data_IF_688575505931
#
_entry.id   IF_688575505931
#
_cell.length_a   1.000
_cell.length_b   1.000
_cell.length_c   1.000
_cell.angle_alpha   90.00
_cell.angle_beta   90.00
_cell.angle_gamma   90.00
#
_symmetry.space_group_name_H-M   'P 1'
#
loop_
_entity.id
_entity.type
_entity.pdbx_description
1 polymer ?
#
# COMPACT_ATOMS: atom_id res chain seq x y z
N UNK A 1 32.06 70.04 39.66
CA UNK A 1 30.41 69.59 38.98
C UNK A 1 30.80 68.71 37.95
N UNK A 2 30.96 67.60 37.81
CA UNK A 2 31.43 66.56 36.91
C UNK A 2 29.84 65.70 36.74
N UNK A 3 29.65 65.24 35.82
CA UNK A 3 28.15 64.75 35.44
C UNK A 3 28.54 62.82 34.98
N UNK A 4 28.84 62.33 35.29
CA UNK A 4 28.95 60.41 34.71
C UNK A 4 28.26 60.52 34.09
N UNK A 5 28.38 60.33 32.86
CA UNK A 5 27.51 59.67 31.35
C UNK A 5 27.33 58.04 31.92
N UNK A 6 26.70 57.49 32.06
CA UNK A 6 26.36 55.88 32.05
C UNK A 6 26.31 55.59 30.83
N UNK A 7 27.03 54.68 30.21
CA UNK A 7 26.43 53.83 29.46
C UNK A 7 26.36 52.47 29.22
N UNK A 8 24.68 52.57 28.84
CA UNK A 8 24.31 51.10 28.75
C UNK A 8 24.53 50.47 27.76
N UNK A 9 25.52 49.61 27.82
CA UNK A 9 25.53 48.35 27.32
C UNK A 9 24.10 47.33 26.94
N UNK A 10 23.14 47.36 25.48
CA UNK A 10 22.80 46.83 25.06
C UNK A 10 22.95 45.77 24.29
N UNK A 11 23.23 44.45 24.89
CA UNK A 11 23.59 43.77 24.11
C UNK A 11 22.20 43.07 23.58
N UNK A 12 22.67 43.15 22.73
CA UNK A 12 21.44 42.19 21.57
C UNK A 12 22.04 40.54 21.39
N UNK A 13 21.13 40.08 22.15
CA UNK A 13 21.14 38.28 22.34
C UNK A 13 19.61 37.87 20.89
N UNK A 14 20.89 37.85 19.95
CA UNK A 14 20.71 37.16 18.58
C UNK A 14 19.82 35.67 18.77
N UNK A 15 18.68 35.41 19.00
CA UNK A 15 18.13 34.04 18.75
C UNK A 15 18.28 33.78 17.74
N UNK A 16 18.88 32.87 17.42
CA UNK A 16 19.09 31.71 16.18
C UNK A 16 17.90 31.11 16.53
N UNK A 17 16.58 30.83 16.18
CA UNK A 17 16.09 30.17 15.92
C UNK A 17 16.29 29.00 14.81
N UNK A 18 16.85 28.19 14.85
CA UNK A 18 16.96 27.18 14.33
C UNK A 18 15.52 26.30 13.39
N UNK A 19 14.90 27.12 12.61
CA UNK A 19 13.85 26.02 12.01
C UNK A 19 14.26 24.52 11.40
N UNK A 20 14.47 23.76 12.50
CA UNK A 20 14.58 22.35 12.00
C UNK A 20 13.19 22.05 11.20
N UNK A 21 13.72 22.24 9.58
CA UNK A 21 13.05 22.02 8.40
C UNK A 21 13.11 20.37 8.59
N UNK A 22 12.28 19.61 9.44
CA UNK A 22 11.57 18.16 8.55
C UNK A 22 11.28 17.86 7.35
N UNK A 23 12.94 17.90 6.28
CA UNK A 23 12.07 17.24 5.03
C UNK A 23 11.73 16.06 5.33
N UNK A 24 10.59 15.37 4.86
CA UNK A 24 9.84 14.37 5.35
C UNK A 24 11.11 13.84 4.11
N UNK A 25 11.51 12.08 5.05
CA UNK A 25 12.40 11.37 3.75
C UNK A 25 11.44 10.52 3.25
N UNK A 26 11.50 11.05 2.07
CA UNK A 26 10.52 10.21 1.22
C UNK A 26 12.02 9.17 0.99
N UNK A 27 11.73 7.68 1.61
CA UNK A 27 12.20 6.70 1.39
C UNK A 27 12.43 6.51 -0.60
N UNK A 28 13.23 7.16 -1.02
CA UNK A 28 13.57 6.99 -2.50
C UNK A 28 14.36 5.55 -2.69
N UNK A 29 13.26 4.39 -2.43
CA UNK A 29 13.33 2.78 -2.86
C UNK A 29 14.49 2.60 -3.98
N UNK A 30 16.05 2.86 -4.35
CA UNK A 30 17.15 2.95 -4.91
C UNK A 30 15.92 1.69 -6.46
N UNK A 31 16.09 1.76 -7.28
CA UNK A 31 15.61 1.07 -7.99
C UNK A 31 16.96 -0.09 -8.84
N UNK A 32 17.07 -0.91 -7.96
CA UNK A 32 17.67 -2.18 -8.47
C UNK A 32 17.73 -2.58 -10.23
N UNK A 33 18.82 -1.97 -11.03
CA UNK A 33 18.71 -2.21 -12.25
C UNK A 33 19.57 -3.78 -12.49
N UNK A 34 19.31 -4.91 -13.24
CA UNK A 34 19.83 -5.95 -13.43
C UNK A 34 21.26 -5.69 -14.51
N UNK A 35 22.12 -6.47 -14.65
CA UNK A 35 23.16 -5.97 -15.57
C UNK A 35 22.82 -5.67 -17.39
N UNK A 36 21.36 -5.93 -17.71
CA UNK A 36 20.45 -5.76 -19.17
C UNK A 36 19.96 -4.35 -19.01
N UNK A 37 20.31 -3.32 -17.68
CA UNK A 37 19.61 -2.18 -17.62
C UNK A 37 18.31 -2.28 -17.28
N UNK A 38 17.47 -3.58 -17.06
CA UNK A 38 16.00 -3.63 -16.98
C UNK A 38 15.69 -3.62 -15.40
N UNK A 39 14.70 -3.12 -14.97
CA UNK A 39 14.77 -3.24 -13.54
C UNK A 39 14.63 -4.79 -13.17
N UNK A 40 15.21 -5.08 -12.09
CA UNK A 40 14.76 -6.22 -11.66
C UNK A 40 13.35 -6.94 -10.99
N UNK A 41 12.64 -7.70 -11.69
CA UNK A 41 11.15 -7.97 -11.31
C UNK A 41 10.48 -7.73 -9.99
N UNK A 42 11.56 -6.79 -8.90
CA UNK A 42 11.24 -7.29 -7.38
C UNK A 42 11.15 -5.83 -6.71
N UNK A 43 11.24 -4.97 -7.70
CA UNK A 43 11.15 -3.55 -7.44
C UNK A 43 9.61 -2.98 -7.62
N UNK A 44 8.86 -2.51 -6.39
CA UNK A 44 7.82 -2.50 -6.55
C UNK A 44 8.21 -0.41 -6.53
N UNK A 45 7.55 0.13 -7.51
CA UNK A 45 7.29 1.60 -7.55
C UNK A 45 6.07 1.53 -7.02
N UNK A 46 5.93 1.71 -6.02
CA UNK A 46 4.82 2.14 -5.19
C UNK A 46 4.29 3.51 -5.17
N UNK A 47 3.63 4.07 -5.91
CA UNK A 47 2.78 5.20 -6.17
C UNK A 47 2.07 5.62 -5.39
N UNK A 48 2.21 6.38 -4.22
CA UNK A 48 1.20 7.59 -3.86
C UNK A 48 0.02 7.49 -4.68
N UNK A 49 -1.53 6.46 -4.18
CA UNK A 49 -2.38 7.18 -5.06
C UNK A 49 -3.22 7.86 -4.22
N UNK A 50 -4.01 9.11 -4.71
CA UNK A 50 -5.09 9.40 -4.64
C UNK A 50 -6.14 8.93 -4.03
N UNK A 51 -7.41 8.52 -3.41
CA UNK A 51 -8.55 7.91 -3.31
C UNK A 51 -9.73 8.55 -4.37
N UNK A 52 -9.58 10.07 -4.40
CA UNK A 52 -10.89 10.69 -4.90
C UNK A 52 -10.41 10.88 -6.62
N UNK A 53 -9.47 10.19 -6.79
CA UNK A 53 -9.12 9.43 -8.36
C UNK A 53 -10.10 8.40 -8.65
N UNK A 54 -10.34 7.30 -7.88
CA UNK A 54 -10.82 6.13 -7.95
C UNK A 54 -12.35 6.17 -7.55
N UNK A 55 -12.56 7.10 -6.16
CA UNK A 55 -14.00 6.17 -5.19
C UNK A 55 -14.47 8.10 -5.07
N UNK A 56 -15.99 7.81 -5.11
CA UNK A 56 -16.81 9.52 -4.54
C UNK A 56 -16.67 9.24 -3.33
N UNK A 57 -16.34 8.14 -2.50
CA UNK A 57 -16.24 8.65 -0.97
C UNK A 57 -15.35 7.17 -0.14
N UNK A 58 -14.77 7.89 0.97
CA UNK A 58 -14.88 6.80 2.06
C UNK A 58 -15.61 5.90 3.21
N UNK A 59 -17.06 6.37 2.95
CA UNK A 59 -17.78 5.98 3.87
C UNK A 59 -17.73 4.75 4.09
N UNK A 60 -17.29 3.55 3.63
CA UNK A 60 -17.01 2.10 4.32
C UNK A 60 -15.46 1.66 3.99
N UNK A 61 -14.41 2.28 3.84
CA UNK A 61 -12.90 2.73 3.51
C UNK A 61 -12.95 2.27 2.54
N UNK A 62 -11.79 2.32 1.39
CA UNK A 62 -11.65 1.56 -0.13
C UNK A 62 -10.10 0.54 0.03
N UNK A 63 -10.68 -0.04 -0.88
CA UNK A 63 -9.53 -1.06 -1.83
C UNK A 63 -8.91 -0.76 -2.82
N UNK A 64 -7.83 -0.41 -3.82
CA UNK A 64 -7.68 -0.26 -4.91
C UNK A 64 -6.36 -1.45 -5.19
N UNK A 65 -7.11 -2.20 -6.11
CA UNK A 65 -5.34 -3.35 -6.84
C UNK A 65 -4.82 -2.34 -7.61
N UNK A 66 -4.46 -2.15 -8.35
CA UNK A 66 -3.48 -1.79 -8.99
C UNK A 66 -2.46 -2.72 -9.84
N UNK A 67 -3.08 -3.44 -11.02
CA UNK A 67 -2.56 -4.93 -11.17
C UNK A 67 -1.35 -5.07 -11.93
N UNK A 68 -0.92 -3.04 -12.40
CA UNK A 68 0.16 -2.43 -13.20
C UNK A 68 1.38 -3.11 -12.46
N UNK A 69 1.03 -2.28 -11.52
CA UNK A 69 2.19 -1.80 -10.56
C UNK A 69 2.20 -3.25 -9.32
N UNK A 70 1.43 -3.90 -9.09
CA UNK A 70 1.21 -4.95 -8.78
C UNK A 70 1.28 -4.83 -6.87
N UNK A 71 0.19 -3.51 -7.08
CA UNK A 71 0.05 -3.16 -5.35
C UNK A 71 -1.29 -2.78 -5.29
N UNK A 72 -1.52 -2.97 -3.70
CA UNK A 72 -3.45 -3.12 -3.16
C UNK A 72 -3.05 -2.01 -2.32
N UNK A 73 -3.51 -0.51 -2.78
CA UNK A 73 -4.04 0.40 -1.24
C UNK A 73 -5.25 0.24 -0.94
N UNK A 74 -4.83 0.60 0.58
CA UNK A 74 -5.89 0.21 1.22
C UNK A 74 -6.14 2.42 1.95
N UNK A 75 -7.63 2.35 2.11
CA UNK A 75 -7.81 3.52 2.71
C UNK A 75 -8.69 3.48 3.79
N UNK A 76 -8.56 3.60 5.14
CA UNK A 76 -9.19 3.34 6.74
C UNK A 76 -10.70 4.02 6.05
N UNK A 77 -12.09 4.16 6.98
CA UNK A 77 -13.03 4.67 7.06
C UNK A 77 -12.77 6.16 7.36
N UNK A 78 -13.18 7.42 6.65
CA UNK A 78 -12.55 8.55 6.47
C UNK A 78 -11.11 9.13 5.91
N UNK A 79 -10.62 8.04 5.30
CA UNK A 79 -9.18 8.38 5.08
C UNK A 79 -7.83 8.49 5.98
N UNK A 80 -8.21 8.21 7.44
CA UNK A 80 -6.67 8.58 8.53
C UNK A 80 -6.02 7.93 8.36
N UNK A 81 -5.78 6.90 7.83
CA UNK A 81 -5.48 5.88 7.54
C UNK A 81 -4.98 5.30 5.77
N UNK A 82 -4.13 5.34 5.73
CA UNK A 82 -3.41 4.93 4.26
C UNK A 82 -2.41 3.94 4.02
N UNK A 83 -3.05 2.92 4.01
CA UNK A 83 -1.58 1.75 3.70
C UNK A 83 -1.48 1.21 2.25
N UNK A 84 -0.30 0.41 2.06
CA UNK A 84 0.20 0.18 0.62
C UNK A 84 0.90 -1.73 0.55
N UNK A 85 0.83 -2.35 -0.15
CA UNK A 85 0.90 -4.07 0.26
C UNK A 85 1.07 -4.35 -1.13
N UNK A 86 2.35 -4.87 -1.42
CA UNK A 86 2.70 -5.84 -2.80
C UNK A 86 1.23 -6.86 -2.32
N UNK A 87 1.12 -7.06 -3.84
CA UNK A 87 0.29 -8.08 -3.66
C UNK A 87 0.27 -8.85 -5.45
N UNK A 88 0.13 -10.57 -5.45
CA UNK A 88 -0.57 -11.32 -6.57
C UNK A 88 -1.47 -10.93 -7.04
N UNK A 89 -0.76 -10.82 -8.72
CA UNK A 89 -1.93 -10.31 -9.95
C UNK A 89 -1.96 -11.83 -10.37
N UNK A 90 -3.20 -12.35 -11.09
CA UNK A 90 -3.27 -13.08 -12.49
C UNK A 90 -2.10 -13.44 -13.19
N UNK A 91 -1.99 -14.46 -13.60
CA UNK A 91 -0.95 -14.60 -14.95
C UNK A 91 -0.78 -13.89 -16.09
N UNK A 92 -2.06 -13.62 -16.72
CA UNK A 92 -2.60 -13.36 -17.36
C UNK A 92 -3.84 -12.68 -17.73
N UNK A 93 -4.32 -11.59 -18.96
CA UNK A 93 -5.90 -10.60 -18.47
C UNK A 93 -6.65 -11.46 -18.16
N UNK A 94 -7.01 -12.57 -19.18
CA UNK A 94 -8.07 -13.49 -19.33
C UNK A 94 -8.56 -13.91 -17.73
N UNK A 95 -7.80 -13.90 -16.79
CA UNK A 95 -7.87 -14.81 -15.51
C UNK A 95 -7.84 -13.42 -14.61
N UNK A 96 -7.87 -12.14 -15.30
CA UNK A 96 -8.14 -10.97 -14.50
C UNK A 96 -8.88 -9.94 -14.84
N UNK A 97 -9.71 -9.93 -13.25
CA UNK A 97 -11.62 -9.12 -13.53
C UNK A 97 -11.44 -7.73 -13.18
N UNK A 98 -11.63 -6.88 -13.88
CA UNK A 98 -11.47 -5.84 -13.50
C UNK A 98 -13.32 -4.93 -13.60
N UNK A 99 -12.84 -4.04 -12.75
CA UNK A 99 -13.89 -3.15 -12.27
C UNK A 99 -14.13 -3.17 -10.70
N UNK A 100 -15.27 -2.10 -10.56
CA UNK A 100 -15.77 -2.15 -9.18
C UNK A 100 -16.52 -3.57 -8.28
N UNK A 101 -16.02 -3.21 -7.55
CA UNK A 101 -17.04 -4.56 -6.55
C UNK A 101 -16.78 -4.15 -5.36
N UNK A 102 -17.51 -4.86 -4.40
CA UNK A 102 -17.27 -4.81 -2.67
C UNK A 102 -17.88 -6.18 -2.39
N UNK A 103 -16.73 -5.63 -1.26
CA UNK A 103 -16.36 -7.11 -0.19
C UNK A 103 -17.86 -7.82 0.77
N UNK A 104 -18.11 -8.52 0.32
CA UNK A 104 -19.24 -9.06 0.71
C UNK A 104 -18.85 -9.77 2.14
N UNK A 105 -17.56 -10.81 2.17
CA UNK A 105 -17.49 -11.70 3.74
C UNK A 105 -15.75 -11.38 3.80
N UNK A 106 -15.61 -11.68 5.03
CA UNK A 106 -14.31 -11.31 5.82
C UNK A 106 -14.34 -12.77 6.59
N UNK A 107 -13.08 -13.80 5.95
CA UNK A 107 -12.76 -15.04 6.78
C UNK A 107 -11.82 -15.09 7.43
N UNK A 108 -11.82 -15.78 8.30
CA UNK A 108 -9.95 -15.67 8.92
C UNK A 108 -10.42 -17.68 9.01
N UNK A 109 -9.05 -18.06 8.75
CA UNK A 109 -9.01 -19.61 8.28
C UNK A 109 -10.16 -20.16 7.11
N UNK A 110 -9.96 -19.30 5.83
CA UNK A 110 -10.70 -19.92 5.07
C UNK A 110 -10.42 -21.35 4.51
N UNK A 111 -11.36 -21.95 4.01
CA UNK A 111 -11.59 -23.32 3.23
C UNK A 111 -10.75 -22.97 1.74
N UNK A 112 -10.14 -23.59 1.03
CA UNK A 112 -10.21 -23.68 -0.40
C UNK A 112 -10.83 -24.80 -1.25
N UNK A 113 -11.32 -24.51 -2.42
CA UNK A 113 -11.77 -24.98 -2.90
C UNK A 113 -11.39 -24.57 -4.74
N UNK A 114 -11.13 -25.03 -5.14
CA UNK A 114 -10.53 -25.09 -6.78
C UNK A 114 -11.86 -24.91 -7.35
N UNK A 115 -11.61 -24.23 -8.18
CA UNK A 115 -13.28 -23.92 -9.30
C UNK A 115 -13.43 -25.29 -10.42
N UNK A 116 -14.01 -25.35 -11.05
CA UNK A 116 -13.96 -26.47 -12.28
C UNK A 116 -13.33 -26.11 -13.17
N UNK A 117 -13.10 -24.78 -13.17
CA UNK A 117 -11.50 -24.61 -14.47
C UNK A 117 -10.74 -24.58 -14.03
N UNK A 118 -10.08 -24.04 -12.37
CA UNK A 118 -8.91 -24.40 -12.32
C UNK A 118 -8.89 -26.00 -12.28
N UNK A 119 -9.26 -26.77 -11.92
CA UNK A 119 -9.34 -28.54 -11.59
C UNK A 119 -8.86 -28.83 -13.53
N UNK A 120 -9.64 -27.98 -14.21
CA UNK A 120 -9.40 -28.64 -15.65
C UNK A 120 -8.12 -28.40 -16.13
N UNK A 121 -7.53 -27.28 -15.67
CA UNK A 121 -6.60 -26.75 -16.45
C UNK A 121 -5.10 -27.48 -15.40
N UNK A 122 -5.36 -27.85 -14.00
CA UNK A 122 -4.33 -28.74 -13.74
C UNK A 122 -5.32 -30.07 -12.64
N UNK A 123 -5.31 -31.39 -13.36
CA UNK A 123 -6.25 -32.12 -12.67
C UNK A 123 -5.53 -32.39 -11.01
N UNK A 124 -4.20 -32.35 -10.91
CA UNK A 124 -3.70 -32.33 -9.38
C UNK A 124 -4.75 -31.99 -8.19
N UNK A 125 -4.88 -30.65 -8.59
CA UNK A 125 -5.51 -29.48 -7.18
C UNK A 125 -6.79 -30.56 -6.63
N UNK A 126 -6.54 -30.98 -5.28
CA UNK A 126 -7.68 -31.22 -4.57
C UNK A 126 -9.08 -30.55 -4.54
N UNK A 127 -10.01 -31.68 -4.25
CA UNK A 127 -11.35 -30.78 -4.73
C UNK A 127 -11.20 -29.90 -2.95
N UNK A 128 -10.84 -30.03 -2.31
CA UNK A 128 -10.84 -28.99 -0.80
C UNK A 128 -9.47 -29.27 -0.03
N UNK A 129 -9.29 -28.26 0.32
CA UNK A 129 -8.27 -27.91 1.40
C UNK A 129 -8.76 -27.42 2.65
N UNK A 130 -8.68 -27.39 4.20
CA UNK A 130 -8.87 -27.00 5.21
C UNK A 130 -7.86 -26.26 5.08
N UNK A 131 -8.73 -25.19 6.18
CA UNK A 131 -7.75 -23.89 6.44
C UNK A 131 -6.19 -24.32 7.37
N UNK A 132 -5.11 -24.04 6.65
CA UNK A 132 -3.84 -24.20 6.65
C UNK A 132 -2.64 -23.64 6.36
N UNK A 133 -1.62 -23.89 6.95
CA UNK A 133 -0.11 -23.20 6.39
C UNK A 133 -0.06 -23.80 4.61
N UNK A 134 -0.29 -24.89 4.46
CA UNK A 134 -0.43 -25.23 2.64
C UNK A 134 -1.81 -24.76 1.83
N UNK A 135 -2.67 -23.82 2.61
CA UNK A 135 -3.85 -23.32 2.02
C UNK A 135 -3.11 -21.70 1.17
N UNK A 136 -3.76 -22.07 -0.04
CA UNK A 136 -3.17 -21.12 -1.17
C UNK A 136 -4.07 -19.64 -0.71
N UNK A 137 -5.04 -19.55 -0.02
CA UNK A 137 -5.74 -18.23 0.62
C UNK A 137 -5.17 -17.80 1.72
N UNK A 138 -3.98 -18.11 2.12
CA UNK A 138 -3.18 -17.88 3.09
C UNK A 138 -4.53 -18.04 4.36
N UNK A 139 -4.11 -17.17 5.79
CA UNK A 139 -5.03 -16.96 6.92
C UNK A 139 -6.08 -15.73 6.94
N UNK A 140 -6.23 -15.40 5.86
CA UNK A 140 -7.39 -14.49 5.44
C UNK A 140 -7.58 -14.36 3.80
N UNK A 141 -9.36 -14.26 4.00
CA UNK A 141 -9.85 -14.32 3.03
C UNK A 141 -11.20 -13.18 2.97
N UNK A 142 -10.88 -12.27 1.73
CA UNK A 142 -11.85 -11.25 1.35
C UNK A 142 -13.21 -11.59 0.12
N UNK A 143 -13.89 -12.27 0.41
CA UNK A 143 -14.74 -12.21 -0.65
C UNK A 143 -15.41 -11.28 -1.68
N UNK A 144 -15.91 -11.17 -2.67
CA UNK A 144 -16.18 -10.31 -3.27
C UNK A 144 -17.45 -10.46 -4.40
N UNK A 145 -18.37 -9.30 -4.52
CA UNK A 145 -19.34 -9.68 -4.95
C UNK A 145 -19.83 -10.01 -6.44
N UNK A 146 -18.70 -9.75 -6.99
CA UNK A 146 -18.47 -10.63 -8.16
C UNK A 146 -18.46 -12.11 -8.55
#
# INVERSE_FOLDING_TARGET
MTKAVSNILISSLLLFVYAVISNPIIAQTAVDFGKDGKPKHNIFSFRVQTWQDHFKDLNKGAILVDTKTRSLHYWSKNGKEYKVFPTSVPLNEELTRLGYTKVTKKVIGPEWRPTKKMRKRDPKLPEFMPPGPDNPLGSHALYLSW
#
